data_IF_050143965454
#
_entry.id   IF_050143965454
#
_cell.length_a   1.000
_cell.length_b   1.000
_cell.length_c   1.000
_cell.angle_alpha   90.00
_cell.angle_beta   90.00
_cell.angle_gamma   90.00
#
_symmetry.space_group_name_H-M   'P 1'
#
loop_
_entity.id
_entity.type
_entity.pdbx_description
1 polymer ?
#
# COMPACT_ATOMS: atom_id res chain seq x y z
N UNK A 1 13.15 18.29 -36.97
CA UNK A 1 12.68 17.05 -36.60
C UNK A 1 11.96 16.82 -34.91
N UNK A 2 10.77 17.08 -34.69
CA UNK A 2 10.03 17.48 -33.61
C UNK A 2 9.86 16.11 -33.37
N UNK A 3 10.43 15.44 -32.16
CA UNK A 3 10.12 14.46 -31.27
C UNK A 3 8.18 14.45 -30.64
N UNK A 4 7.74 13.75 -30.86
CA UNK A 4 6.61 13.21 -30.68
C UNK A 4 6.40 12.49 -29.46
N UNK A 5 6.05 13.37 -28.33
CA UNK A 5 5.89 12.57 -26.55
C UNK A 5 4.84 11.87 -26.78
N UNK A 6 5.20 10.45 -26.89
CA UNK A 6 4.11 9.22 -26.69
C UNK A 6 3.32 10.01 -25.14
N UNK A 7 2.21 10.17 -25.42
CA UNK A 7 1.25 10.68 -24.38
C UNK A 7 0.82 8.84 -23.81
N UNK A 8 1.42 8.35 -22.88
CA UNK A 8 0.82 6.84 -22.53
C UNK A 8 -0.82 7.47 -21.63
N UNK A 9 -1.31 8.00 -22.16
CA UNK A 9 -2.61 8.53 -21.53
C UNK A 9 -3.59 6.83 -21.60
N UNK A 10 -3.49 6.30 -20.71
CA UNK A 10 -4.51 5.20 -20.42
C UNK A 10 -5.99 5.55 -20.85
N UNK A 11 -6.45 4.75 -21.81
CA UNK A 11 -7.64 5.28 -22.81
C UNK A 11 -8.92 4.35 -21.76
N UNK A 12 -9.21 5.10 -20.72
CA UNK A 12 -10.34 4.54 -20.01
C UNK A 12 -11.53 5.18 -21.10
N UNK A 13 -12.40 3.92 -21.03
CA UNK A 13 -13.84 4.43 -21.86
C UNK A 13 -14.38 5.15 -21.38
N UNK A 14 -14.36 4.91 -19.49
CA UNK A 14 -14.82 6.08 -18.53
C UNK A 14 -13.70 5.96 -17.95
N UNK A 15 -14.10 7.90 -17.31
CA UNK A 15 -12.66 8.17 -16.66
C UNK A 15 -12.58 7.40 -15.05
N UNK A 16 -11.87 6.65 -14.25
CA UNK A 16 -11.89 6.52 -13.10
C UNK A 16 -11.83 7.71 -12.39
N UNK A 17 -12.70 7.47 -11.17
CA UNK A 17 -13.35 7.88 -10.02
C UNK A 17 -12.64 8.22 -8.69
N UNK A 18 -12.20 8.94 -8.97
CA UNK A 18 -11.07 9.27 -7.61
C UNK A 18 -11.16 10.28 -6.48
N UNK A 19 -11.57 9.47 -5.17
CA UNK A 19 -11.81 10.60 -4.06
C UNK A 19 -10.39 10.75 -3.44
N UNK A 20 -10.50 12.20 -3.27
CA UNK A 20 -9.10 12.86 -2.30
C UNK A 20 -9.74 13.06 -0.83
N UNK A 21 -8.89 12.44 0.11
CA UNK A 21 -9.51 12.61 1.65
C UNK A 21 -8.61 13.45 2.08
N UNK A 22 -8.35 14.71 2.12
CA UNK A 22 -7.22 15.80 2.48
C UNK A 22 -7.81 17.16 3.20
N UNK A 23 -7.67 17.20 4.30
CA UNK A 23 -8.08 18.52 5.27
C UNK A 23 -7.37 20.07 5.07
N UNK A 24 -5.98 19.87 4.43
CA UNK A 24 -5.05 20.89 3.85
C UNK A 24 -5.92 21.24 2.23
N UNK A 25 -7.06 22.28 2.35
CA UNK A 25 -6.67 22.58 0.96
C UNK A 25 -6.18 22.87 -0.12
N UNK A 26 -5.12 23.46 0.11
CA UNK A 26 -3.62 23.90 -0.95
C UNK A 26 -3.33 22.63 -1.45
N UNK A 27 -3.04 21.26 -0.39
CA UNK A 27 -2.77 19.86 -1.05
C UNK A 27 -4.09 19.42 -2.16
N UNK A 28 -4.86 18.96 -1.18
CA UNK A 28 -6.26 18.67 -2.30
C UNK A 28 -6.80 18.94 -2.96
N UNK A 29 -6.34 20.73 -3.22
CA UNK A 29 -6.98 21.72 -4.81
C UNK A 29 -5.44 21.02 -5.92
N UNK A 30 -4.14 20.84 -5.19
CA UNK A 30 -2.66 20.48 -5.71
C UNK A 30 -3.24 19.62 -6.42
N UNK A 31 -3.63 18.04 -5.87
CA UNK A 31 -3.63 16.86 -6.12
C UNK A 31 -4.81 16.64 -6.98
N UNK A 32 -6.28 17.52 -7.38
CA UNK A 32 -7.34 17.62 -8.09
C UNK A 32 -6.59 18.05 -9.14
N UNK A 33 -6.01 19.27 -9.20
CA UNK A 33 -5.45 19.67 -10.22
C UNK A 33 -4.57 18.81 -11.24
N UNK A 34 -3.53 18.54 -10.48
CA UNK A 34 -2.90 17.01 -11.51
C UNK A 34 -3.71 15.82 -11.68
N UNK A 35 -4.44 15.65 -11.08
CA UNK A 35 -5.24 14.17 -11.98
C UNK A 35 -6.13 14.71 -12.53
N UNK A 36 -7.10 15.69 -12.23
CA UNK A 36 -7.79 16.39 -13.87
C UNK A 36 -7.13 16.04 -14.94
N UNK A 37 -6.12 16.57 -14.88
CA UNK A 37 -4.54 16.90 -16.06
C UNK A 37 -4.48 15.16 -16.78
N UNK A 38 -4.60 14.58 -16.29
CA UNK A 38 -3.75 13.37 -16.50
C UNK A 38 -5.49 12.69 -16.94
N UNK A 39 -6.67 13.00 -16.86
CA UNK A 39 -8.49 12.43 -17.27
C UNK A 39 -9.00 11.90 -16.08
N UNK A 40 -8.76 11.71 -15.09
CA UNK A 40 -9.86 11.50 -13.65
C UNK A 40 -10.50 12.01 -13.79
N UNK A 41 -11.36 11.85 -13.36
CA UNK A 41 -12.99 12.27 -12.20
C UNK A 41 -12.39 12.21 -10.71
N UNK A 42 -12.48 13.42 -10.33
CA UNK A 42 -11.46 14.19 -8.57
C UNK A 42 -13.05 14.90 -8.13
N UNK A 43 -13.07 13.83 -7.00
CA UNK A 43 -13.73 14.26 -5.78
C UNK A 43 -13.25 14.66 -4.48
N UNK A 44 -13.00 15.88 -3.78
CA UNK A 44 -12.56 15.84 -2.76
C UNK A 44 -13.47 15.93 -1.65
N UNK A 45 -12.75 15.28 -0.31
CA UNK A 45 -13.72 15.11 1.02
C UNK A 45 -12.46 15.92 2.42
N UNK A 46 -12.73 16.97 2.56
CA UNK A 46 -12.08 17.66 3.74
C UNK A 46 -12.17 17.07 5.20
N UNK A 47 -12.69 15.95 5.54
CA UNK A 47 -12.76 15.59 6.67
C UNK A 47 -13.10 14.09 6.26
N UNK A 48 -12.81 12.67 7.44
CA UNK A 48 -13.65 11.50 6.81
C UNK A 48 -15.25 11.22 6.84
N UNK A 49 -16.03 12.15 7.42
CA UNK A 49 -16.81 12.00 7.64
C UNK A 49 -17.96 11.70 6.04
N UNK A 50 -16.90 13.26 5.73
CA UNK A 50 -17.40 13.55 4.04
C UNK A 50 -16.79 12.37 3.27
N UNK A 51 -15.75 12.20 3.43
CA UNK A 51 -15.01 11.17 2.47
C UNK A 51 -16.49 9.41 2.78
N UNK A 52 -16.28 9.01 3.84
CA UNK A 52 -17.40 7.45 3.93
C UNK A 52 -19.02 8.28 3.88
N UNK A 53 -19.33 9.54 3.59
CA UNK A 53 -21.08 9.89 2.73
C UNK A 53 -20.78 9.86 1.94
N UNK A 54 -19.23 10.29 0.92
CA UNK A 54 -19.36 10.06 -0.54
C UNK A 54 -18.99 8.99 -0.67
N UNK A 55 -18.54 7.79 -0.52
CA UNK A 55 -18.88 6.63 -0.44
C UNK A 55 -20.07 5.82 -0.73
N UNK A 56 -21.03 6.36 0.17
CA UNK A 56 -22.24 5.92 0.46
C UNK A 56 -23.17 6.24 -0.94
N UNK A 57 -22.67 7.43 -0.98
CA UNK A 57 -23.69 7.87 -2.47
C UNK A 57 -23.01 7.75 -3.87
N UNK A 58 -21.81 7.41 -3.79
CA UNK A 58 -21.38 6.88 -5.24
C UNK A 58 -20.15 6.05 -5.40
N UNK A 59 -19.65 5.55 -6.38
CA UNK A 59 -18.58 4.22 -6.32
C UNK A 59 -17.50 5.26 -6.48
N UNK A 60 -16.04 4.81 -6.12
CA UNK A 60 -14.58 5.64 -6.56
C UNK A 60 -14.01 4.72 -6.78
N UNK A 61 -13.17 4.64 -7.74
CA UNK A 61 -12.10 3.67 -8.14
C UNK A 61 -10.41 3.24 -6.96
N UNK A 62 -10.95 4.78 -6.92
CA UNK A 62 -9.09 5.00 -5.98
C UNK A 62 -9.87 5.68 -4.64
N UNK A 63 -9.15 6.08 -3.74
CA UNK A 63 -9.20 6.76 -2.54
C UNK A 63 -7.88 7.50 -2.23
N UNK A 64 -7.50 8.40 -2.35
CA UNK A 64 -5.89 8.92 -1.81
C UNK A 64 -6.36 9.68 -0.72
N UNK A 65 -5.47 8.91 0.38
CA UNK A 65 -6.34 9.57 1.93
C UNK A 65 -5.05 9.75 2.71
N UNK A 66 -5.50 10.94 3.40
CA UNK A 66 -4.21 11.45 4.48
C UNK A 66 -5.14 10.23 5.51
N UNK A 67 -4.32 10.28 6.65
CA UNK A 67 -4.02 9.58 7.92
C UNK A 67 -4.46 10.63 8.75
N UNK A 68 -4.17 11.67 8.45
CA UNK A 68 -4.41 13.26 9.76
C UNK A 68 -5.37 13.96 9.15
N UNK A 69 -6.96 13.90 10.07
CA UNK A 69 -8.17 14.40 9.44
C UNK A 69 -8.61 15.14 11.19
N UNK A 70 -9.52 16.44 10.89
CA UNK A 70 -9.54 16.68 11.88
C UNK A 70 -10.75 15.93 12.85
N UNK A 71 -11.73 15.22 12.29
CA UNK A 71 -12.88 14.87 12.82
C UNK A 71 -12.58 13.25 13.16
N UNK A 72 -12.26 12.40 12.42
CA UNK A 72 -11.88 10.60 12.20
C UNK A 72 -10.34 10.62 11.85
N UNK A 73 -9.50 8.94 12.60
CA UNK A 73 -8.15 8.95 12.06
C UNK A 73 -8.63 8.22 10.61
N UNK A 74 -7.57 8.63 9.46
CA UNK A 74 -7.83 7.94 8.22
C UNK A 74 -7.84 6.77 8.40
N UNK A 75 -6.99 5.65 9.44
CA UNK A 75 -6.96 4.77 9.04
C UNK A 75 -8.46 3.98 9.76
N UNK A 76 -9.09 4.40 10.56
CA UNK A 76 -10.45 3.64 10.76
C UNK A 76 -11.43 3.96 8.95
N UNK A 77 -11.48 5.46 8.59
CA UNK A 77 -12.03 5.67 7.54
C UNK A 77 -11.67 4.51 5.88
N UNK A 78 -10.05 4.63 5.89
CA UNK A 78 -9.66 3.47 5.28
C UNK A 78 -10.25 1.66 5.64
N UNK A 79 -10.53 1.37 6.92
CA UNK A 79 -10.70 0.38 7.54
C UNK A 79 -12.37 -0.30 6.72
N UNK A 80 -13.15 0.97 6.95
CA UNK A 80 -14.69 1.12 6.94
C UNK A 80 -15.03 1.41 5.20
N UNK A 81 -14.11 1.60 4.48
CA UNK A 81 -13.94 1.64 3.14
C UNK A 81 -13.86 0.35 2.66
N UNK A 82 -12.62 0.05 2.60
CA UNK A 82 -12.14 -1.44 2.29
C UNK A 82 -13.12 -2.37 2.79
N UNK A 83 -13.52 -2.87 3.78
CA UNK A 83 -15.23 -3.45 4.40
C UNK A 83 -15.66 -3.17 3.67
N UNK A 84 -16.43 -2.33 3.40
CA UNK A 84 -17.74 -1.97 2.61
C UNK A 84 -17.48 -2.07 0.87
N UNK A 85 -16.15 -1.42 0.50
CA UNK A 85 -15.95 -1.56 -1.10
C UNK A 85 -14.63 -2.15 -1.30
N UNK A 86 -14.09 -3.72 -0.67
CA UNK A 86 -13.23 -4.08 -0.91
C UNK A 86 -12.33 -4.02 -2.42
N UNK A 87 -13.02 -3.89 -3.32
CA UNK A 87 -12.90 -2.92 -4.59
C UNK A 87 -11.87 -2.04 -5.16
N UNK A 88 -12.78 -1.02 -4.06
CA UNK A 88 -11.47 0.12 -4.47
C UNK A 88 -10.40 0.53 -3.43
N UNK A 89 -9.20 0.78 -5.03
CA UNK A 89 -8.06 0.68 -4.55
C UNK A 89 -7.95 1.79 -3.38
N UNK A 90 -6.49 1.74 -2.65
CA UNK A 90 -6.34 2.56 -1.79
C UNK A 90 -4.74 3.46 -1.61
N UNK A 91 -4.66 4.41 -2.09
CA UNK A 91 -3.26 5.09 -1.54
C UNK A 91 -3.15 6.32 -0.14
N UNK A 92 -2.37 6.03 0.72
CA UNK A 92 -1.91 6.45 1.94
C UNK A 92 -1.08 7.88 1.43
N UNK A 93 -1.29 8.86 1.67
CA UNK A 93 -0.47 9.96 1.22
C UNK A 93 -0.17 10.85 2.97
N UNK A 94 0.92 11.11 3.57
CA UNK A 94 0.89 11.38 4.72
C UNK A 94 2.32 11.70 5.32
N UNK A 95 2.57 13.23 6.54
CA UNK A 95 3.49 13.58 6.95
C UNK A 95 3.89 12.49 7.98
N UNK A 96 3.22 11.99 8.45
CA UNK A 96 3.10 11.20 9.64
C UNK A 96 3.41 9.88 9.96
N UNK A 97 3.85 9.38 8.43
CA UNK A 97 3.98 7.53 8.07
C UNK A 97 5.08 7.34 9.02
N UNK A 98 4.97 6.40 10.42
CA UNK A 98 5.69 5.45 11.04
C UNK A 98 5.63 4.11 10.15
N UNK A 99 6.71 3.10 10.61
CA UNK A 99 6.82 2.11 9.52
C UNK A 99 5.29 1.29 10.45
N UNK A 100 5.20 1.63 11.35
CA UNK A 100 4.23 0.40 12.01
C UNK A 100 2.91 1.18 11.47
N UNK A 101 2.47 2.23 11.22
CA UNK A 101 1.34 2.82 10.42
C UNK A 101 1.17 2.75 9.06
N UNK A 102 2.45 2.21 8.38
CA UNK A 102 2.58 1.52 6.69
C UNK A 102 2.33 0.46 6.79
N UNK A 103 2.60 -0.45 8.29
CA UNK A 103 2.62 -2.39 7.87
C UNK A 103 0.97 -2.09 8.44
N UNK A 104 0.29 -1.37 9.03
CA UNK A 104 -1.45 -1.31 9.91
C UNK A 104 -2.25 -1.18 8.32
N UNK A 105 -1.47 -0.07 7.35
CA UNK A 105 -2.16 0.02 6.65
C UNK A 105 -2.20 -0.79 5.25
N UNK A 106 -0.88 -1.45 4.63
CA UNK A 106 -1.11 -2.47 3.71
C UNK A 106 -1.67 -3.57 4.45
N UNK A 107 -1.71 -3.98 5.91
CA UNK A 107 -2.38 -5.05 6.18
C UNK A 107 -4.25 -5.24 5.90
N UNK A 108 -4.61 -3.67 6.21
CA UNK A 108 -5.96 -3.10 5.51
C UNK A 108 -5.93 -3.70 4.21
N UNK A 109 -5.14 -3.66 3.50
CA UNK A 109 -5.24 -4.14 1.72
C UNK A 109 -5.27 -2.54 1.00
N UNK A 110 -4.26 -1.72 1.69
CA UNK A 110 -4.03 -0.49 0.76
C UNK A 110 -2.82 -0.66 -0.17
N UNK A 111 -3.21 -0.30 -1.47
CA UNK A 111 -2.46 -0.50 -2.61
C UNK A 111 -0.46 0.07 -2.43
N UNK A 112 -0.93 1.48 -2.04
CA UNK A 112 0.89 1.89 -1.51
C UNK A 112 0.54 3.69 -0.45
N UNK A 113 1.75 3.51 -0.21
CA UNK A 113 1.94 4.54 0.83
C UNK A 113 3.25 5.62 0.85
N UNK A 114 2.57 6.91 0.39
CA UNK A 114 3.57 7.85 0.62
C UNK A 114 3.85 9.09 0.78
N UNK A 115 4.77 9.02 1.73
CA UNK A 115 5.19 9.85 2.67
C UNK A 115 4.99 11.44 1.58
N UNK A 116 4.81 12.52 2.51
CA UNK A 116 4.72 13.90 2.22
C UNK A 116 6.40 14.29 2.48
N UNK A 117 6.79 15.35 1.76
CA UNK A 117 6.23 15.97 0.79
C UNK A 117 6.78 14.41 -0.63
N UNK A 118 5.96 14.52 -1.64
CA UNK A 118 5.72 13.67 -2.91
C UNK A 118 5.47 14.68 -3.82
N UNK A 119 6.47 13.82 -4.94
CA UNK A 119 6.37 15.00 -6.90
C UNK A 119 5.15 14.35 -6.99
N UNK A 120 4.68 15.40 -7.88
CA UNK A 120 3.88 14.91 -9.27
C UNK A 120 4.05 13.66 -9.75
N UNK A 121 5.00 12.94 -10.27
CA UNK A 121 5.57 11.96 -10.98
C UNK A 121 5.26 10.67 -9.84
N UNK A 122 5.74 10.75 -8.83
CA UNK A 122 5.03 9.92 -7.46
C UNK A 122 4.16 9.81 -7.62
N UNK A 123 3.07 10.83 -7.16
CA UNK A 123 1.38 10.19 -6.78
C UNK A 123 0.86 9.75 -8.27
N UNK A 124 1.40 10.41 -9.76
CA UNK A 124 0.62 9.95 -10.65
C UNK A 124 1.45 8.44 -10.98
N UNK A 125 2.65 8.10 -10.50
CA UNK A 125 2.79 6.81 -11.14
C UNK A 125 2.39 5.68 -10.17
N UNK A 126 2.08 6.43 -8.70
CA UNK A 126 1.27 5.57 -7.68
C UNK A 126 -0.33 5.21 -7.95
N UNK A 127 -0.90 6.22 -8.69
CA UNK A 127 -2.51 5.91 -9.31
C UNK A 127 -2.31 5.24 -10.26
N UNK A 128 -1.34 5.17 -11.38
CA UNK A 128 -1.56 4.31 -12.61
C UNK A 128 -1.46 3.06 -11.84
N UNK A 129 -0.74 2.93 -11.26
CA UNK A 129 -0.12 1.43 -10.81
C UNK A 129 -1.59 0.94 -10.29
N UNK A 130 -2.32 1.22 -9.26
CA UNK A 130 -3.44 1.25 -8.78
C UNK A 130 -4.11 0.83 -9.76
N UNK A 131 -4.51 1.80 -10.30
CA UNK A 131 -5.87 1.51 -11.53
C UNK A 131 -5.57 0.48 -12.29
N UNK A 132 -4.62 0.29 -12.67
CA UNK A 132 -4.10 -1.18 -13.31
C UNK A 132 -4.38 -2.06 -12.64
N UNK A 133 -4.01 -2.53 -11.65
CA UNK A 133 -4.17 -3.44 -10.48
C UNK A 133 -5.68 -3.50 -10.41
N UNK A 134 -6.51 -2.28 -10.68
CA UNK A 134 -8.05 -2.50 -9.90
C UNK A 134 -8.68 -3.19 -11.59
N UNK A 135 -8.38 -2.90 -12.99
CA UNK A 135 -8.50 -3.02 -13.77
C UNK A 135 -8.53 -4.82 -14.66
N UNK A 136 -7.05 -5.12 -13.74
CA UNK A 136 -6.77 -6.79 -13.82
C UNK A 136 -7.53 -7.87 -13.01
N UNK A 137 -8.47 -7.33 -12.10
CA UNK A 137 -9.19 -7.78 -10.63
C UNK A 137 -10.32 -8.04 -11.49
N UNK A 138 -10.81 -9.26 -12.17
CA UNK A 138 -11.94 -9.51 -12.65
C UNK A 138 -13.12 -9.50 -11.43
N UNK A 139 -14.46 -8.89 -11.75
CA UNK A 139 -15.53 -8.50 -10.95
C UNK A 139 -16.36 -9.41 -9.62
N UNK A 140 -15.50 -10.33 -10.45
CA UNK A 140 -15.76 -11.86 -9.51
C UNK A 140 -14.82 -12.37 -8.30
N UNK A 141 -13.92 -11.56 -7.92
CA UNK A 141 -12.72 -12.08 -7.31
C UNK A 141 -13.00 -11.81 -6.00
N UNK A 142 -13.52 -10.77 -5.48
CA UNK A 142 -14.28 -10.57 -4.09
C UNK A 142 -14.47 -12.00 -3.14
N UNK A 143 -14.16 -13.10 -3.70
CA UNK A 143 -14.26 -14.39 -2.20
C UNK A 143 -12.80 -14.17 -2.29
N UNK A 144 -12.52 -13.70 -1.25
CA UNK A 144 -11.41 -14.26 -0.58
C UNK A 144 -10.42 -15.50 -0.94
N UNK A 145 -9.76 -15.22 -2.23
CA UNK A 145 -9.36 -16.88 -2.38
C UNK A 145 -8.37 -16.96 -1.17
N UNK A 146 -9.18 -18.31 -0.79
CA UNK A 146 -8.12 -18.85 0.49
C UNK A 146 -7.00 -19.57 -0.87
N UNK A 147 -5.94 -18.92 0.01
CA UNK A 147 -4.67 -19.48 -0.72
C UNK A 147 -4.69 -20.86 -0.82
N UNK A 148 -4.29 -21.73 -1.94
CA UNK A 148 -3.71 -22.64 -2.00
C UNK A 148 -3.08 -23.38 -1.28
N UNK A 149 -3.02 -24.48 -0.97
CA UNK A 149 -2.07 -25.29 -0.20
C UNK A 149 -0.46 -24.91 -0.78
N UNK A 150 -0.83 -25.14 -2.56
CA UNK A 150 0.67 -24.91 -3.07
C UNK A 150 0.93 -23.32 -2.85
N UNK A 151 0.52 -22.42 -2.73
CA UNK A 151 0.69 -20.89 -2.66
C UNK A 151 1.12 -20.74 -1.55
N UNK A 152 0.85 -21.44 -0.34
CA UNK A 152 0.94 -21.12 1.30
C UNK A 152 2.30 -21.86 1.40
N UNK A 153 2.75 -22.86 0.65
CA UNK A 153 3.99 -23.60 0.60
C UNK A 153 5.10 -22.71 0.22
N UNK A 154 4.60 -22.49 -1.09
CA UNK A 154 5.55 -20.93 -1.96
C UNK A 154 5.87 -19.81 -0.58
N UNK A 155 5.00 -19.41 -0.30
CA UNK A 155 5.11 -18.21 0.38
C UNK A 155 6.25 -18.89 1.69
N UNK A 156 5.68 -19.70 2.29
CA UNK A 156 6.86 -20.24 3.48
C UNK A 156 8.20 -20.61 3.15
N UNK A 157 8.16 -20.86 1.97
CA UNK A 157 9.50 -21.15 1.32
C UNK A 157 10.14 -19.83 1.09
N UNK A 158 9.65 -18.85 0.63
CA UNK A 158 9.93 -17.54 0.17
C UNK A 158 10.55 -16.75 1.59
N UNK A 159 9.79 -17.12 1.95
CA UNK A 159 9.88 -16.95 3.59
C UNK A 159 11.05 -16.92 4.75
N UNK A 160 10.78 -17.94 4.69
CA UNK A 160 12.52 -18.81 5.10
C UNK A 160 13.36 -18.57 4.15
N UNK A 161 13.43 -18.39 3.11
CA UNK A 161 14.94 -18.16 2.19
C UNK A 161 15.42 -16.33 2.66
N UNK A 162 14.45 -15.74 2.93
CA UNK A 162 14.30 -14.30 2.68
C UNK A 162 15.21 -14.18 4.34
N UNK A 163 14.34 -14.76 5.37
CA UNK A 163 14.91 -14.80 6.54
C UNK A 163 16.66 -15.91 6.98
N UNK A 164 16.92 -17.00 5.93
CA UNK A 164 18.20 -17.13 5.71
C UNK A 164 18.94 -16.25 4.90
N UNK A 165 18.94 -15.62 4.01
CA UNK A 165 19.73 -15.20 4.11
C UNK A 165 19.99 -13.64 4.47
N UNK A 166 19.11 -13.17 5.30
CA UNK A 166 19.79 -11.87 6.32
C UNK A 166 20.84 -12.25 7.17
N UNK A 167 20.72 -13.94 7.39
CA UNK A 167 21.77 -14.17 8.15
C UNK A 167 22.77 -14.25 7.91
N UNK A 168 23.16 -14.37 6.56
CA UNK A 168 24.02 -14.80 5.79
C UNK A 168 24.91 -13.99 5.08
N UNK A 169 23.98 -12.95 4.41
CA UNK A 169 24.27 -12.02 3.59
C UNK A 169 24.29 -10.75 4.32
N UNK A 170 25.36 -9.58 4.72
CA UNK A 170 24.99 -8.78 5.69
C UNK A 170 24.89 -7.09 4.64
N UNK A 171 25.07 -7.52 3.24
CA UNK A 171 24.67 -6.45 2.16
C UNK A 171 22.73 -6.61 2.12
N UNK A 172 22.37 -7.54 1.99
CA UNK A 172 21.33 -7.49 1.78
C UNK A 172 20.34 -7.33 3.34
N UNK A 173 20.85 -7.40 4.24
CA UNK A 173 20.47 -7.33 5.86
C UNK A 173 20.57 -5.68 6.29
N UNK A 174 21.87 -5.05 5.50
CA UNK A 174 21.75 -3.80 5.71
C UNK A 174 20.68 -2.97 4.78
N UNK A 175 20.13 -3.35 3.36
CA UNK A 175 19.22 -2.91 2.76
C UNK A 175 17.66 -3.48 2.88
N UNK A 176 17.64 -4.34 3.25
CA UNK A 176 16.49 -4.61 4.26
C UNK A 176 15.98 -3.73 5.65
N UNK A 177 17.25 -3.28 6.51
CA UNK A 177 17.00 -2.85 7.44
C UNK A 177 16.76 -0.94 6.97
N UNK A 178 17.15 -0.79 5.65
CA UNK A 178 17.21 0.50 5.05
C UNK A 178 15.99 0.88 4.29
N UNK A 179 15.51 -0.32 3.56
CA UNK A 179 14.53 0.03 2.40
C UNK A 179 13.22 -0.67 2.55
N UNK A 180 13.36 -1.41 4.06
CA UNK A 180 12.18 -2.10 4.41
C UNK A 180 11.37 -2.90 3.24
N UNK A 181 10.31 -3.07 2.77
CA UNK A 181 9.65 -4.34 2.17
C UNK A 181 10.39 -4.10 0.37
N UNK A 182 10.77 -2.87 0.03
CA UNK A 182 11.42 -2.23 -0.66
C UNK A 182 12.37 -3.40 -1.77
N UNK A 183 13.49 -3.64 -0.34
CA UNK A 183 14.34 -4.69 -0.60
C UNK A 183 13.62 -5.81 -0.91
N UNK A 184 12.49 -6.28 -0.70
CA UNK A 184 11.95 -7.91 -1.13
C UNK A 184 11.18 -7.38 -2.37
N UNK A 185 11.03 -6.96 -3.40
CA UNK A 185 10.56 -6.56 -4.43
C UNK A 185 10.29 -7.06 -5.53
N UNK A 186 11.69 -7.96 -5.18
CA UNK A 186 12.26 -9.49 -6.05
C UNK A 186 11.66 -10.86 -5.88
N UNK A 187 10.99 -10.43 -4.82
CA UNK A 187 10.77 -12.51 -3.92
C UNK A 187 9.11 -11.60 -4.59
N UNK A 188 9.07 -13.18 -4.61
CA UNK A 188 7.84 -13.55 -4.49
C UNK A 188 6.59 -13.70 -3.45
N UNK A 189 6.62 -13.11 -2.74
CA UNK A 189 5.72 -12.59 -1.88
C UNK A 189 4.93 -12.35 -1.61
N UNK A 190 3.50 -12.45 -0.74
CA UNK A 190 2.45 -11.38 -0.58
C UNK A 190 3.06 -10.18 0.43
N UNK A 191 1.96 -8.70 -0.24
CA UNK A 191 2.40 -8.11 0.53
C UNK A 191 2.56 -7.78 2.06
N UNK A 192 1.42 -8.57 2.85
CA UNK A 192 1.46 -9.10 3.95
C UNK A 192 3.19 -9.93 4.34
N UNK A 193 3.42 -10.79 3.49
CA UNK A 193 4.62 -11.21 4.08
C UNK A 193 5.60 -10.26 3.95
N UNK A 194 5.65 -9.63 3.35
CA UNK A 194 7.08 -8.78 2.75
C UNK A 194 6.67 -7.40 4.09
N UNK A 195 5.70 -7.42 4.38
CA UNK A 195 5.50 -6.43 5.68
C UNK A 195 5.90 -6.93 6.77
N UNK A 196 5.40 -7.74 7.12
CA UNK A 196 5.86 -9.16 8.16
C UNK A 196 7.39 -8.92 8.50
N UNK A 197 7.96 -9.39 7.34
CA UNK A 197 9.54 -9.64 7.53
C UNK A 197 10.01 -8.00 7.32
N UNK A 198 9.56 -7.13 7.29
CA UNK A 198 10.20 -5.50 7.06
C UNK A 198 9.88 -5.09 8.71
N UNK A 199 8.43 -5.23 9.32
CA UNK A 199 8.06 -4.92 10.32
C UNK A 199 8.95 -5.67 11.48
N UNK A 200 9.34 -7.14 11.29
CA UNK A 200 9.90 -8.04 12.22
C UNK A 200 8.71 -8.60 12.85
N UNK A 201 7.15 -8.85 11.95
CA UNK A 201 6.02 -9.21 13.17
C UNK A 201 6.04 -11.04 13.33
N UNK A 202 6.73 -11.04 14.51
CA UNK A 202 6.55 -12.63 15.16
C UNK A 202 5.90 -13.29 15.10
N UNK A 203 4.73 -12.64 15.35
CA UNK A 203 3.27 -13.22 15.41
C UNK A 203 2.81 -14.26 14.14
N UNK A 204 2.69 -13.04 12.93
CA UNK A 204 2.65 -13.31 11.94
C UNK A 204 3.26 -14.16 10.99
N UNK A 205 4.68 -14.18 11.28
CA UNK A 205 5.68 -15.45 11.06
C UNK A 205 5.58 -17.04 11.54
N UNK A 206 5.23 -16.97 12.86
CA UNK A 206 5.05 -17.96 13.71
C UNK A 206 3.68 -18.74 13.17
N UNK A 207 3.07 -17.83 12.55
CA UNK A 207 1.17 -18.45 12.42
C UNK A 207 1.15 -18.66 10.78
N UNK A 208 2.10 -18.02 9.83
CA UNK A 208 2.28 -18.72 8.59
C UNK A 208 3.43 -19.63 8.05
N UNK A 209 4.27 -19.44 8.93
CA UNK A 209 5.61 -19.89 8.40
C UNK A 209 5.60 -21.09 9.24
N UNK A 210 5.71 -21.39 10.90
CA UNK A 210 6.24 -21.99 12.01
C UNK A 210 7.38 -21.52 12.49
N UNK A 211 7.92 -22.18 12.96
CA UNK A 211 8.97 -22.55 14.53
C UNK A 211 10.46 -22.03 13.20
N UNK A 212 10.96 -20.92 13.68
CA UNK A 212 11.90 -19.85 13.60
C UNK A 212 13.19 -20.91 13.79
N UNK A 213 14.34 -21.11 13.39
CA UNK A 213 15.81 -21.58 13.59
C UNK A 213 16.09 -20.05 14.57
N UNK A 214 17.17 -20.54 15.41
CA UNK A 214 18.04 -19.47 16.07
C UNK A 214 18.40 -18.32 15.26
N UNK A 215 19.51 -18.52 13.91
CA UNK A 215 19.85 -17.25 13.11
C UNK A 215 18.73 -16.82 12.77
N UNK A 216 17.45 -17.35 11.75
CA UNK A 216 16.34 -16.43 11.60
C UNK A 216 15.90 -15.65 12.62
N UNK A 217 15.84 -16.14 13.65
CA UNK A 217 15.18 -15.26 14.61
C UNK A 217 15.94 -14.09 15.50
N UNK A 218 17.59 -14.03 15.20
CA UNK A 218 18.40 -13.28 15.09
C UNK A 218 17.80 -11.75 14.44
N UNK A 219 17.51 -11.73 13.34
CA UNK A 219 17.24 -10.91 12.25
C UNK A 219 15.71 -10.00 12.96
N UNK A 220 15.15 -10.78 13.47
CA UNK A 220 13.80 -10.07 14.00
C UNK A 220 14.29 -9.36 15.31
N UNK A 221 14.70 -10.21 16.15
CA UNK A 221 15.32 -9.70 17.07
C UNK A 221 16.11 -8.15 17.14
N UNK A 222 16.77 -8.28 16.33
CA UNK A 222 17.69 -6.74 16.23
C UNK A 222 16.71 -5.60 15.35
N UNK A 223 15.89 -6.33 14.74
CA UNK A 223 15.18 -4.96 14.28
C UNK A 223 14.42 -4.50 14.96
N UNK A 224 13.63 -5.30 16.14
CA UNK A 224 12.85 -5.12 17.24
C UNK A 224 14.02 -4.12 18.02
N UNK A 225 15.38 -4.13 18.22
CA UNK A 225 16.09 -3.88 19.10
C UNK A 225 15.96 -2.30 18.78
N UNK A 226 16.26 -2.32 17.43
CA UNK A 226 16.11 -0.77 17.09
C UNK A 226 15.00 0.25 16.65
N UNK A 227 14.01 -0.64 16.48
CA UNK A 227 12.97 0.09 17.29
C UNK A 227 12.56 0.76 18.97
N UNK A 228 13.25 -0.40 19.79
CA UNK A 228 12.86 0.48 21.22
C UNK A 228 13.89 1.58 21.81
N UNK A 229 14.75 2.44 20.77
CA UNK A 229 15.67 3.34 20.91
C UNK A 229 15.29 4.51 19.79
#
# INVERSE_FOLDING_TARGET
>A
MTRLQENTATNFEVPPHILVMEDDLSVAKGLELVLSEEGYAVNLAGTGELALEAFRQKRFDLLVADLRLPDIDGMEVIKEVKEAKPETEVIVITCYGTTATAVEAMKLGVHDFLPKPFTEDQIKSAIDEALKAHVEKPADAVIKRAETEEEKLIQKREVLGVLSRTAEDADFWGDLMENGSLALADYKLSGEAKAAIASGDLKWINENVGELTQKQLMFIYKRLEREAW
#
